data_IF_441810523577
#
_entry.id   IF_441810523577
#
_cell.length_a   1.000
_cell.length_b   1.000
_cell.length_c   1.000
_cell.angle_alpha   90.00
_cell.angle_beta   90.00
_cell.angle_gamma   90.00
#
_symmetry.space_group_name_H-M   'P 1'
#
loop_
_entity.id
_entity.type
_entity.pdbx_description
1 polymer ?
#
# COMPACT_ATOMS: atom_id res chain seq x y z
N UNK A 1 -63.85 62.13 -26.37
CA UNK A 1 -63.40 63.28 -27.20
C UNK A 1 -62.02 62.42 -28.16
N UNK A 2 -63.18 62.22 -29.35
CA UNK A 2 -62.00 61.46 -30.65
C UNK A 2 -60.38 60.78 -30.62
N UNK A 3 -60.53 59.77 -30.91
CA UNK A 3 -60.71 58.98 -32.33
C UNK A 3 -59.91 59.17 -33.43
N UNK A 4 -59.26 58.76 -33.97
CA UNK A 4 -58.62 59.16 -35.08
C UNK A 4 -57.21 58.42 -35.73
N UNK A 5 -57.06 57.54 -36.13
CA UNK A 5 -55.88 56.88 -36.63
C UNK A 5 -55.43 57.60 -38.60
N UNK A 6 -54.52 58.01 -39.04
CA UNK A 6 -53.95 58.36 -40.30
C UNK A 6 -52.73 57.67 -40.52
N UNK A 7 -52.35 56.63 -41.94
CA UNK A 7 -51.62 56.35 -42.21
C UNK A 7 -50.14 56.81 -42.55
N UNK A 8 -49.27 56.38 -43.43
CA UNK A 8 -48.36 56.36 -44.65
C UNK A 8 -48.06 57.98 -44.79
N UNK A 9 -46.57 57.92 -45.44
CA UNK A 9 -45.65 57.08 -46.54
C UNK A 9 -44.59 58.07 -47.12
N UNK A 10 -43.48 56.59 -47.17
CA UNK A 10 -42.52 57.08 -48.32
C UNK A 10 -41.49 58.31 -47.89
N UNK A 11 -40.09 58.07 -48.67
CA UNK A 11 -39.32 57.53 -49.17
C UNK A 11 -37.52 57.32 -48.59
N UNK A 12 -36.78 56.59 -48.92
CA UNK A 12 -36.27 55.58 -50.24
C UNK A 12 -34.91 56.68 -49.69
N UNK A 13 -33.44 55.66 -50.20
CA UNK A 13 -33.15 54.70 -50.64
C UNK A 13 -31.61 54.59 -51.52
N UNK A 14 -30.77 53.38 -51.84
CA UNK A 14 -29.74 53.07 -52.37
C UNK A 14 -28.90 52.41 -51.47
N UNK A 15 -28.05 51.02 -51.55
CA UNK A 15 -27.86 50.13 -52.61
C UNK A 15 -26.60 49.88 -52.28
N UNK A 16 -26.29 48.65 -52.17
CA UNK A 16 -26.54 47.32 -52.86
C UNK A 16 -26.19 45.93 -52.55
N UNK A 17 -27.40 44.76 -53.18
CA UNK A 17 -28.38 43.55 -53.24
C UNK A 17 -27.12 42.79 -53.77
N UNK A 18 -26.71 41.42 -53.20
CA UNK A 18 -26.76 40.34 -54.47
C UNK A 18 -27.04 39.01 -53.81
N UNK A 19 -27.99 37.96 -54.20
CA UNK A 19 -29.38 37.11 -53.78
C UNK A 19 -29.13 36.35 -53.71
N UNK A 20 -29.76 35.27 -53.11
CA UNK A 20 -30.32 34.32 -52.89
C UNK A 20 -29.76 32.50 -54.15
N UNK A 21 -29.57 32.21 -53.42
CA UNK A 21 -30.13 30.49 -53.85
C UNK A 21 -29.70 29.34 -52.99
N UNK A 22 -31.08 28.39 -52.79
CA UNK A 22 -31.36 26.80 -52.13
C UNK A 22 -30.51 26.13 -53.06
N UNK A 23 -29.47 25.28 -52.23
CA UNK A 23 -29.40 23.70 -52.70
C UNK A 23 -29.18 22.39 -51.63
N UNK A 24 -29.95 21.51 -51.93
CA UNK A 24 -29.95 20.25 -51.37
C UNK A 24 -28.80 19.37 -51.00
N UNK A 25 -28.93 19.05 -49.87
CA UNK A 25 -28.59 17.31 -49.55
C UNK A 25 -27.39 17.01 -50.56
N UNK A 26 -25.86 17.06 -50.16
CA UNK A 26 -25.26 15.87 -49.77
C UNK A 26 -24.02 15.88 -48.85
N UNK A 27 -24.35 13.71 -48.71
CA UNK A 27 -23.77 13.36 -48.12
C UNK A 27 -21.88 13.54 -48.04
N UNK A 28 -21.05 14.19 -47.25
CA UNK A 28 -19.96 13.97 -47.55
C UNK A 28 -19.13 14.15 -46.17
N UNK A 29 -18.20 12.63 -46.00
CA UNK A 29 -17.29 12.06 -45.51
C UNK A 29 -16.78 13.30 -44.77
N UNK A 30 -16.49 13.84 -43.44
CA UNK A 30 -15.31 14.02 -42.66
C UNK A 30 -15.25 12.51 -42.01
N UNK A 31 -14.42 11.87 -42.19
CA UNK A 31 -13.73 11.07 -41.61
C UNK A 31 -12.38 11.36 -41.24
N UNK A 32 -12.35 12.40 -40.25
CA UNK A 32 -11.39 13.41 -39.98
C UNK A 32 -11.06 13.25 -38.36
N UNK A 33 -10.55 12.29 -38.24
CA UNK A 33 -9.24 12.50 -37.20
C UNK A 33 -10.40 12.15 -35.61
N UNK A 34 -11.30 11.60 -35.03
CA UNK A 34 -11.73 10.87 -34.15
C UNK A 34 -10.71 9.95 -33.76
N UNK A 35 -9.55 10.05 -33.49
CA UNK A 35 -8.97 9.12 -32.99
C UNK A 35 -9.08 9.48 -31.40
N UNK A 36 -10.54 8.46 -31.21
CA UNK A 36 -10.61 7.45 -29.83
C UNK A 36 -9.61 7.87 -28.69
N UNK A 37 -9.00 9.15 -28.14
CA UNK A 37 -8.34 9.44 -27.10
C UNK A 37 -8.98 8.01 -26.26
N UNK A 38 -8.48 7.29 -26.63
CA UNK A 38 -8.90 5.79 -25.61
C UNK A 38 -8.28 6.09 -23.66
N UNK A 39 -9.46 6.74 -23.43
CA UNK A 39 -8.99 7.63 -22.52
C UNK A 39 -8.30 6.66 -21.26
N UNK A 40 -7.11 7.04 -21.57
CA UNK A 40 -5.79 6.57 -20.39
C UNK A 40 -6.36 6.93 -18.75
N UNK A 41 -6.50 5.95 -18.77
CA UNK A 41 -7.50 5.85 -17.13
C UNK A 41 -6.71 6.47 -15.84
N UNK A 42 -5.13 6.64 -16.05
CA UNK A 42 -4.52 7.71 -15.12
C UNK A 42 -3.49 7.33 -14.19
N UNK A 43 -3.75 5.40 -14.49
CA UNK A 43 -3.15 4.75 -13.75
C UNK A 43 -2.18 3.52 -14.50
N UNK A 44 -1.84 3.97 -15.52
CA UNK A 44 -0.56 3.62 -16.73
C UNK A 44 1.03 3.55 -15.60
N UNK A 45 1.47 3.00 -15.70
CA UNK A 45 3.16 2.31 -15.41
C UNK A 45 3.93 3.79 -16.00
N UNK A 46 3.53 4.17 -16.54
CA UNK A 46 3.86 5.46 -17.04
C UNK A 46 3.05 7.35 -17.27
N UNK A 47 2.28 6.70 -16.85
CA UNK A 47 1.08 7.54 -16.85
C UNK A 47 2.04 9.53 -16.12
N UNK A 48 2.16 10.25 -17.21
CA UNK A 48 2.43 11.60 -16.83
C UNK A 48 1.38 12.75 -16.76
N UNK A 49 1.08 13.37 -15.72
CA UNK A 49 -0.28 14.65 -15.92
C UNK A 49 0.31 15.34 -17.11
N UNK A 50 -0.89 15.55 -18.06
CA UNK A 50 -0.79 16.34 -19.62
C UNK A 50 -0.10 17.84 -18.89
N UNK A 51 0.93 18.56 -19.68
CA UNK A 51 1.35 20.15 -19.33
C UNK A 51 -0.16 20.90 -19.67
N UNK A 52 -0.01 21.86 -18.08
CA UNK A 52 -1.09 22.10 -18.28
C UNK A 52 -1.23 23.37 -19.08
N UNK A 53 -2.18 24.01 -19.74
CA UNK A 53 -2.48 24.84 -20.63
C UNK A 53 -2.36 26.32 -20.07
N UNK A 54 -1.99 27.46 -20.66
CA UNK A 54 -1.77 28.90 -19.58
C UNK A 54 -3.02 29.27 -19.31
N UNK A 55 -4.63 28.68 -19.68
CA UNK A 55 -5.47 29.24 -19.20
C UNK A 55 -5.71 28.17 -17.60
N UNK A 56 -5.15 27.13 -17.86
CA UNK A 56 -5.39 25.94 -16.93
C UNK A 56 -4.73 26.76 -15.34
N UNK A 57 -3.41 27.10 -15.92
CA UNK A 57 -2.33 27.56 -14.82
C UNK A 57 -3.11 28.38 -14.00
N UNK A 58 -3.54 29.63 -14.97
CA UNK A 58 -3.91 31.06 -14.27
C UNK A 58 -5.18 30.60 -13.47
N UNK A 59 -6.24 29.75 -13.87
CA UNK A 59 -7.53 28.95 -13.33
C UNK A 59 -6.92 28.17 -11.86
N UNK A 60 -5.83 27.33 -12.07
CA UNK A 60 -4.82 26.95 -10.56
C UNK A 60 -4.37 27.90 -9.82
N UNK A 61 -3.92 28.94 -10.25
CA UNK A 61 -3.62 30.19 -9.69
C UNK A 61 -4.67 31.12 -8.51
N UNK A 62 -6.16 31.14 -9.47
CA UNK A 62 -7.06 31.65 -8.43
C UNK A 62 -7.31 30.54 -7.49
N UNK A 63 -7.62 28.85 -8.26
CA UNK A 63 -8.20 27.67 -6.97
C UNK A 63 -7.46 27.81 -6.20
N UNK A 64 -6.10 27.72 -6.28
CA UNK A 64 -5.12 27.23 -4.94
C UNK A 64 -4.20 28.35 -5.07
N UNK A 65 -4.91 29.73 -4.62
CA UNK A 65 -3.99 31.23 -4.39
C UNK A 65 -3.83 30.57 -2.72
N UNK A 66 -2.82 31.07 -1.97
CA UNK A 66 -2.20 30.93 -0.50
C UNK A 66 -2.88 31.80 0.02
N UNK A 67 -3.57 32.41 -0.17
CA UNK A 67 -5.13 33.41 0.27
C UNK A 67 -6.16 32.47 0.91
N UNK A 68 -6.31 31.27 -0.09
CA UNK A 68 -7.10 30.25 0.33
C UNK A 68 -6.93 29.19 1.62
N UNK A 69 -7.42 29.08 2.89
CA UNK A 69 -7.19 27.54 3.42
C UNK A 69 -7.03 26.48 2.41
N UNK A 70 -6.06 25.67 3.15
CA UNK A 70 -5.03 24.91 2.85
C UNK A 70 -6.75 23.63 2.31
N UNK A 71 -7.23 23.41 3.22
CA UNK A 71 -8.73 22.96 3.44
C UNK A 71 -9.53 22.80 2.24
N UNK A 72 -9.65 24.46 1.81
CA UNK A 72 -10.51 24.56 0.50
C UNK A 72 -9.87 24.02 -0.81
N UNK A 73 -8.45 24.64 -0.54
CA UNK A 73 -7.78 24.11 -2.04
C UNK A 73 -7.78 22.55 -2.13
N UNK A 74 -7.26 21.84 -1.04
CA UNK A 74 -7.45 19.97 -0.84
C UNK A 74 -8.41 19.86 -1.52
N UNK A 75 -9.58 20.12 -0.71
CA UNK A 75 -11.38 19.28 -0.98
C UNK A 75 -11.92 19.58 -2.67
N UNK A 76 -11.29 20.78 -3.04
CA UNK A 76 -11.44 21.01 -4.39
C UNK A 76 -10.81 20.74 -5.17
N UNK A 77 -9.61 20.16 -4.89
CA UNK A 77 -8.38 19.48 -5.86
C UNK A 77 -8.79 18.28 -5.50
N UNK A 78 -9.37 17.47 -4.84
CA UNK A 78 -9.19 15.87 -4.68
C UNK A 78 -10.50 15.76 -5.55
N UNK A 79 -12.06 16.29 -5.18
CA UNK A 79 -12.78 16.31 -6.35
C UNK A 79 -12.65 16.63 -7.94
N UNK A 80 -11.80 17.72 -8.22
CA UNK A 80 -11.20 17.92 -9.33
C UNK A 80 -10.08 16.28 -9.96
N UNK A 81 -9.34 15.87 -9.07
CA UNK A 81 -8.16 14.49 -9.36
C UNK A 81 -9.37 13.32 -9.66
N UNK A 82 -10.64 13.13 -8.48
CA UNK A 82 -11.46 11.82 -8.32
C UNK A 82 -12.13 12.03 -9.90
N UNK A 83 -12.09 13.05 -10.49
CA UNK A 83 -13.20 13.56 -11.53
C UNK A 83 -12.50 13.26 -12.87
N UNK A 84 -11.40 13.63 -12.92
CA UNK A 84 -10.39 13.59 -14.24
C UNK A 84 -9.50 12.17 -14.54
N UNK A 85 -10.32 10.83 -13.27
CA UNK A 85 -9.05 9.68 -13.79
C UNK A 85 -10.32 8.41 -13.46
N UNK A 86 -10.44 7.65 -14.06
CA UNK A 86 -10.95 6.24 -14.36
C UNK A 86 -11.17 5.60 -12.85
N UNK A 87 -11.51 5.29 -11.83
CA UNK A 87 -11.75 4.37 -10.78
C UNK A 87 -12.44 3.25 -11.34
N UNK A 88 -11.83 2.13 -12.50
CA UNK A 88 -12.24 1.58 -12.30
C UNK A 88 -12.18 -0.27 -11.58
N UNK A 89 -11.31 0.32 -10.84
CA UNK A 89 -10.15 -0.90 -9.80
C UNK A 89 -11.16 -0.75 -8.65
N UNK A 90 -11.62 -1.72 -7.82
CA UNK A 90 -11.98 -1.83 -6.17
C UNK A 90 -11.36 -1.21 -5.38
N UNK A 91 -10.29 -1.78 -5.71
CA UNK A 91 -9.13 -2.21 -4.61
C UNK A 91 -8.05 -0.39 -4.49
N UNK A 92 -7.93 0.06 -5.32
CA UNK A 92 -7.92 1.21 -6.04
C UNK A 92 -8.30 2.00 -5.49
N UNK A 93 -9.51 2.40 -5.23
CA UNK A 93 -10.42 3.21 -4.96
C UNK A 93 -10.65 3.62 -3.03
N UNK A 94 -10.69 1.88 -2.62
CA UNK A 94 -10.74 1.53 -1.62
C UNK A 94 -9.27 2.29 -0.70
N UNK A 95 -8.20 1.36 -1.38
CA UNK A 95 -6.73 2.23 -0.61
C UNK A 95 -6.95 4.01 -0.95
N UNK A 96 -7.03 4.38 -2.08
CA UNK A 96 -7.26 5.95 -2.00
C UNK A 96 -7.97 6.51 -1.17
N UNK A 97 -9.12 6.38 -0.65
CA UNK A 97 -9.69 6.35 0.39
C UNK A 97 -9.91 6.10 1.90
N UNK A 98 -9.12 4.96 2.33
CA UNK A 98 -8.57 4.81 3.35
C UNK A 98 -7.06 5.78 3.49
N UNK A 99 -6.41 6.06 2.33
CA UNK A 99 -5.00 7.22 2.72
C UNK A 99 -5.76 8.48 2.52
N UNK A 100 -7.08 9.23 1.70
CA UNK A 100 -7.53 10.35 2.28
C UNK A 100 -8.09 10.21 3.92
N UNK A 101 -8.92 9.33 4.27
CA UNK A 101 -9.54 9.51 5.60
C UNK A 101 -8.38 9.63 6.84
N UNK A 102 -7.00 8.83 6.41
CA UNK A 102 -5.93 9.31 7.58
C UNK A 102 -5.29 9.74 7.51
N UNK A 103 -5.63 11.18 6.35
CA UNK A 103 -5.15 12.20 6.28
C UNK A 103 -6.37 13.50 6.73
N UNK A 104 -7.36 12.93 7.52
CA UNK A 104 -8.15 13.65 8.49
C UNK A 104 -9.54 14.49 6.53
N UNK A 105 -9.78 14.04 5.67
CA UNK A 105 -10.17 13.53 4.52
C UNK A 105 -11.35 13.09 4.84
N UNK A 106 -12.99 13.87 5.32
CA UNK A 106 -14.07 12.65 5.52
C UNK A 106 -14.12 12.26 4.19
N UNK A 107 -14.70 11.03 3.51
CA UNK A 107 -15.01 10.50 2.44
C UNK A 107 -16.56 9.83 2.54
N UNK A 108 -17.48 10.94 2.62
CA UNK A 108 -18.86 10.38 2.44
C UNK A 108 -19.63 11.19 2.13
N UNK A 109 -21.19 10.95 1.52
CA UNK A 109 -22.23 11.79 1.22
C UNK A 109 -22.31 12.77 2.94
N UNK A 110 -22.02 14.09 2.71
CA UNK A 110 -22.87 15.54 3.71
C UNK A 110 -23.81 15.09 4.07
N UNK A 111 -24.26 14.20 5.52
CA UNK A 111 -25.22 13.91 5.95
C UNK A 111 -26.54 15.15 6.50
N UNK A 112 -26.54 16.10 5.33
CA UNK A 112 -27.42 17.51 5.50
C UNK A 112 -27.55 18.25 4.22
N UNK A 113 -28.46 17.51 3.43
CA UNK A 113 -28.61 18.12 2.28
C UNK A 113 -30.44 18.34 2.07
N UNK A 114 -30.76 19.16 2.86
CA UNK A 114 -32.25 19.66 2.89
C UNK A 114 -32.15 19.55 2.04
N UNK A 115 -33.51 19.32 1.12
CA UNK A 115 -33.76 20.12 -0.40
C UNK A 115 -33.90 21.10 -0.70
N UNK A 116 -33.18 22.03 -1.47
CA UNK A 116 -33.53 23.21 -2.06
C UNK A 116 -33.42 22.56 -3.20
N UNK A 117 -34.73 23.16 -4.39
CA UNK A 117 -35.17 23.18 -5.60
C UNK A 117 -33.95 23.77 -6.48
N UNK A 118 -33.45 23.25 -6.72
CA UNK A 118 -32.29 23.66 -7.54
C UNK A 118 -32.82 24.27 -9.25
N UNK A 119 -33.95 25.42 -9.04
CA UNK A 119 -34.09 26.42 -10.23
C UNK A 119 -33.00 27.10 -10.78
N UNK A 120 -32.47 27.36 -12.24
CA UNK A 120 -31.45 28.28 -12.50
C UNK A 120 -29.94 28.04 -12.45
N UNK A 121 -29.25 28.23 -14.12
CA UNK A 121 -27.60 27.89 -13.86
C UNK A 121 -26.47 28.48 -13.25
N UNK A 122 -27.31 29.07 -12.23
CA UNK A 122 -26.37 30.20 -11.70
C UNK A 122 -25.73 28.93 -9.95
N UNK A 123 -26.35 27.99 -10.46
CA UNK A 123 -25.81 27.32 -9.48
C UNK A 123 -24.83 25.72 -9.54
N UNK A 124 -24.12 25.78 -10.38
CA UNK A 124 -23.29 24.89 -10.86
C UNK A 124 -21.83 24.87 -10.01
N UNK A 125 -21.75 25.82 -9.51
CA UNK A 125 -20.30 25.95 -8.16
C UNK A 125 -21.48 25.67 -6.81
N UNK A 126 -22.57 25.44 -6.38
CA UNK A 126 -23.24 25.36 -5.07
C UNK A 126 -23.97 23.91 -5.34
N UNK A 127 -24.12 23.46 -6.80
CA UNK A 127 -24.68 22.02 -6.27
C UNK A 127 -23.12 21.11 -6.45
N UNK A 128 -21.94 21.69 -7.12
CA UNK A 128 -20.87 20.36 -6.93
C UNK A 128 -20.57 20.86 -5.58
N UNK A 129 -20.49 21.89 -4.30
CA UNK A 129 -20.22 21.79 -3.52
C UNK A 129 -20.99 21.18 -2.37
N UNK A 130 -22.73 20.75 -3.01
CA UNK A 130 -23.60 19.72 -2.45
C UNK A 130 -23.14 18.41 -2.48
N UNK A 131 -22.72 17.98 -3.74
CA UNK A 131 -22.54 16.28 -4.32
C UNK A 131 -21.05 16.00 -3.90
N UNK A 132 -20.32 17.11 -3.28
CA UNK A 132 -19.24 16.91 -2.76
C UNK A 132 -19.38 15.76 -2.03
N UNK A 133 -18.39 14.54 -1.97
CA UNK A 133 -18.26 13.38 -1.08
C UNK A 133 -17.08 13.79 -0.52
N UNK A 134 -15.94 14.38 -0.78
CA UNK A 134 -14.59 14.55 0.27
C UNK A 134 -14.49 15.58 0.49
N UNK A 135 -14.79 16.16 1.80
CA UNK A 135 -14.63 17.60 2.68
C UNK A 135 -13.44 17.20 3.82
N UNK A 136 -12.99 18.16 4.51
CA UNK A 136 -12.18 18.41 5.51
C UNK A 136 -13.25 19.18 6.56
N UNK A 137 -13.23 18.50 7.96
CA UNK A 137 -13.66 18.98 8.88
C UNK A 137 -12.84 20.15 9.81
N UNK A 138 -13.07 21.75 9.79
CA UNK A 138 -12.44 22.35 10.28
C UNK A 138 -12.03 22.08 11.53
N UNK A 139 -12.88 21.48 12.09
CA UNK A 139 -12.18 21.58 13.82
C UNK A 139 -11.30 20.75 13.93
N UNK A 140 -11.12 20.31 13.32
CA UNK A 140 -9.60 18.95 13.17
C UNK A 140 -8.60 19.94 13.26
N UNK A 141 -8.35 20.77 11.85
CA UNK A 141 -6.80 21.56 12.14
C UNK A 141 -6.11 22.29 12.54
N UNK A 142 -6.66 22.63 13.48
CA UNK A 142 -6.52 23.66 14.95
C UNK A 142 -5.53 22.88 16.28
N UNK A 143 -6.34 20.71 15.49
CA UNK A 143 -4.98 20.45 16.66
C UNK A 143 -4.03 19.64 15.90
N UNK A 144 -4.08 19.74 14.64
CA UNK A 144 -3.19 18.92 14.03
C UNK A 144 -1.88 19.56 13.10
N UNK A 145 -0.62 19.20 13.18
CA UNK A 145 0.49 20.07 12.33
C UNK A 145 0.10 19.36 10.61
N UNK A 146 0.40 19.72 9.56
CA UNK A 146 0.08 19.00 8.22
C UNK A 146 1.32 18.46 7.80
N UNK A 147 1.52 17.27 7.79
CA UNK A 147 2.69 16.65 7.74
C UNK A 147 1.96 15.53 6.37
N UNK A 148 2.37 15.49 5.20
CA UNK A 148 2.02 15.06 4.22
C UNK A 148 3.24 13.40 4.04
N UNK A 149 4.37 13.49 4.12
CA UNK A 149 5.05 12.52 4.42
C UNK A 149 4.69 12.17 5.74
N UNK A 150 4.58 11.93 6.60
CA UNK A 150 3.90 11.37 7.99
C UNK A 150 2.93 10.82 7.31
N UNK A 151 1.93 11.14 7.08
CA UNK A 151 0.26 10.76 6.92
C UNK A 151 0.71 9.46 5.66
N UNK A 152 2.02 9.83 4.90
CA UNK A 152 2.01 8.72 3.40
C UNK A 152 2.93 7.30 4.24
N UNK A 153 3.73 7.87 5.46
CA UNK A 153 4.76 7.03 5.99
C UNK A 153 3.92 6.28 6.90
N UNK A 154 2.83 6.57 7.54
CA UNK A 154 2.05 5.55 8.28
C UNK A 154 1.15 4.94 7.27
N UNK A 155 0.81 5.70 7.04
CA UNK A 155 -0.06 4.87 5.28
C UNK A 155 0.30 3.60 4.57
N UNK A 156 1.62 3.73 4.25
CA UNK A 156 2.47 2.76 3.47
C UNK A 156 3.16 1.46 4.67
N UNK A 157 3.14 2.00 5.61
CA UNK A 157 3.68 1.09 6.53
C UNK A 157 3.02 0.48 7.77
N UNK A 158 2.11 1.18 8.54
CA UNK A 158 1.74 0.45 9.44
C UNK A 158 -0.40 0.06 8.41
N UNK A 159 -0.66 1.24 8.99
CA UNK A 159 -2.19 1.41 8.00
C UNK A 159 -2.50 0.28 6.91
N UNK A 160 -1.85 -0.35 5.97
CA UNK A 160 -1.88 -0.62 4.94
C UNK A 160 -1.46 -2.27 5.13
N UNK A 161 -0.77 -2.45 6.24
CA UNK A 161 -0.01 -3.91 6.97
C UNK A 161 -1.09 -4.38 7.81
N UNK A 162 -1.81 -3.77 8.79
CA UNK A 162 -2.44 -4.26 9.55
C UNK A 162 -3.91 -4.04 9.08
N UNK A 163 -4.29 -3.08 8.66
CA UNK A 163 -5.66 -2.63 8.46
C UNK A 163 -6.19 -2.68 6.89
N UNK A 164 -5.78 -2.83 5.85
CA UNK A 164 -6.30 -3.16 4.56
C UNK A 164 -6.43 -4.11 4.44
N UNK A 165 -5.84 -5.24 5.10
CA UNK A 165 -6.08 -6.40 4.51
C UNK A 165 -5.37 -7.54 3.52
N UNK A 166 -4.48 -6.37 3.31
CA UNK A 166 -3.40 -6.85 1.69
C UNK A 166 -2.68 -7.98 1.87
N UNK A 167 -2.86 -9.03 0.65
CA UNK A 167 -2.06 -10.07 1.01
C UNK A 167 -1.22 -10.34 -0.54
N UNK A 168 -1.56 -9.92 -1.01
CA UNK A 168 -0.61 -9.62 -2.52
C UNK A 168 0.25 -8.68 -2.99
N UNK A 169 1.30 -8.96 -3.39
CA UNK A 169 2.36 -7.81 -3.89
C UNK A 169 2.08 -7.07 -5.12
N UNK A 170 1.10 -7.54 -5.60
CA UNK A 170 0.18 -6.48 -6.61
C UNK A 170 -0.51 -4.94 -5.88
N UNK A 171 -1.26 -5.57 -4.98
CA UNK A 171 -2.15 -4.89 -3.90
C UNK A 171 -1.15 -3.46 -3.19
N UNK A 172 0.18 -4.06 -2.86
CA UNK A 172 1.11 -3.36 -2.46
C UNK A 172 1.79 -2.17 -3.23
N UNK A 173 1.98 -2.62 -4.45
CA UNK A 173 2.04 -1.86 -5.97
C UNK A 173 1.01 -0.87 -5.85
N UNK A 174 0.26 -1.10 -5.77
CA UNK A 174 -1.04 0.12 -6.39
C UNK A 174 -1.16 0.71 -4.97
N UNK A 175 -1.54 0.55 -4.03
CA UNK A 175 -0.76 1.53 -2.58
C UNK A 175 0.37 2.70 -2.80
N UNK A 176 1.29 2.26 -2.99
CA UNK A 176 2.42 3.19 -3.52
C UNK A 176 2.09 4.10 -4.59
N UNK A 177 1.82 3.55 -5.69
CA UNK A 177 0.87 4.29 -6.94
C UNK A 177 0.47 4.87 -6.86
N UNK A 178 -0.71 4.94 -5.84
CA UNK A 178 -1.95 6.07 -5.37
C UNK A 178 -1.55 6.99 -4.50
N UNK A 179 -0.92 6.73 -3.84
CA UNK A 179 -0.12 7.99 -2.90
C UNK A 179 0.80 8.98 -3.40
N UNK A 180 1.55 7.81 -4.27
CA UNK A 180 2.99 8.88 -5.53
C UNK A 180 1.95 9.80 -6.68
N UNK A 181 1.23 8.93 -7.00
CA UNK A 181 0.40 9.84 -8.14
C UNK A 181 -0.35 11.02 -7.67
N UNK A 182 -0.97 11.00 -6.78
CA UNK A 182 -1.92 11.83 -6.26
C UNK A 182 -1.15 12.89 -5.33
N UNK A 183 0.24 12.85 -4.93
CA UNK A 183 1.01 13.73 -4.39
C UNK A 183 2.06 14.60 -5.67
N UNK A 184 2.05 13.88 -6.57
CA UNK A 184 2.50 14.62 -7.67
C UNK A 184 1.78 15.26 -8.77
N UNK A 185 0.22 15.15 -8.44
CA UNK A 185 -0.63 15.78 -9.03
C UNK A 185 -0.86 16.48 -8.29
N UNK A 186 -1.01 16.66 -6.87
CA UNK A 186 -0.83 18.17 -5.83
C UNK A 186 0.08 19.29 -6.56
N UNK A 187 1.38 18.51 -6.53
CA UNK A 187 2.58 19.75 -6.93
C UNK A 187 2.45 20.36 -7.98
N UNK A 188 1.92 19.08 -9.16
CA UNK A 188 1.79 19.46 -10.67
C UNK A 188 0.51 20.96 -10.84
N UNK A 189 -0.12 20.93 -9.90
CA UNK A 189 -0.92 21.58 -10.00
C UNK A 189 -1.07 22.81 -9.29
N UNK A 190 0.02 22.83 -8.28
CA UNK A 190 0.55 23.68 -7.29
C UNK A 190 -0.55 24.02 -6.25
N UNK A 191 -1.23 22.92 -5.48
CA UNK A 191 -2.31 22.95 -4.78
C UNK A 191 -1.76 23.40 -3.35
N UNK A 192 -0.53 23.04 -3.05
CA UNK A 192 -0.24 23.21 -1.86
C UNK A 192 1.00 23.84 -1.38
N UNK A 193 1.63 24.98 -2.37
CA UNK A 193 3.26 25.20 -2.57
C UNK A 193 4.15 25.33 -1.14
N UNK A 194 3.12 25.84 0.14
CA UNK A 194 4.37 26.25 1.38
C UNK A 194 4.51 24.63 1.91
N UNK A 195 4.01 23.48 0.88
CA UNK A 195 4.26 22.10 1.71
C UNK A 195 4.89 21.48 0.45
N UNK A 196 5.88 22.07 -0.12
CA UNK A 196 6.06 21.69 -1.67
C UNK A 196 7.70 20.20 -1.39
N UNK A 197 7.97 20.98 -0.88
CA UNK A 197 9.25 20.16 0.00
C UNK A 197 8.67 19.08 0.90
N UNK A 198 8.15 18.79 1.69
CA UNK A 198 7.12 18.02 2.58
C UNK A 198 6.73 16.91 1.29
N UNK A 199 5.95 17.65 0.63
CA UNK A 199 5.04 16.64 -0.46
C UNK A 199 6.42 15.79 -1.50
N UNK A 200 7.19 16.87 -1.43
CA UNK A 200 8.04 16.08 -2.86
C UNK A 200 9.42 14.65 -1.55
N UNK A 201 9.31 14.84 -0.06
CA UNK A 201 9.64 13.98 0.31
C UNK A 201 8.60 12.86 0.81
N UNK A 202 7.67 12.63 0.79
CA UNK A 202 6.55 12.10 0.45
C UNK A 202 6.51 11.56 -0.43
N UNK A 203 6.81 11.92 -1.69
CA UNK A 203 6.93 11.19 -3.09
C UNK A 203 7.86 10.16 -3.18
N UNK A 204 9.33 10.64 -2.53
CA UNK A 204 10.51 9.80 -2.16
C UNK A 204 10.29 8.59 -1.31
N UNK A 205 9.79 8.81 -0.44
CA UNK A 205 8.85 7.75 0.68
C UNK A 205 8.17 6.63 0.11
N UNK A 206 7.09 7.30 -0.56
CA UNK A 206 6.25 6.11 -1.59
C UNK A 206 6.89 5.66 -2.90
N UNK A 207 7.93 6.09 -3.17
CA UNK A 207 8.76 5.37 -4.43
C UNK A 207 9.99 4.26 -3.39
N UNK A 208 10.35 5.09 -2.48
CA UNK A 208 11.08 3.90 -1.36
C UNK A 208 10.02 2.84 -0.62
N UNK A 209 9.29 2.95 -0.87
CA UNK A 209 7.72 1.94 0.03
C UNK A 209 7.91 0.97 -1.23
N UNK A 210 7.60 1.42 -2.50
CA UNK A 210 7.47 0.16 -3.36
C UNK A 210 8.26 -0.75 -3.28
N UNK A 211 9.59 -0.57 -3.53
CA UNK A 211 10.10 -1.44 -3.12
C UNK A 211 10.81 -2.44 -2.28
N UNK A 212 10.57 -1.65 -0.80
CA UNK A 212 11.02 -2.31 0.56
C UNK A 212 9.73 -3.28 0.59
N UNK A 213 8.33 -2.51 0.47
CA UNK A 213 7.04 -3.65 1.06
C UNK A 213 7.06 -5.09 0.33
N UNK A 214 7.43 -4.88 -1.28
CA UNK A 214 7.73 -6.20 -1.73
C UNK A 214 8.82 -7.12 -1.54
N UNK A 215 9.94 -6.10 -0.95
CA UNK A 215 10.85 -6.95 -0.87
C UNK A 215 10.55 -7.78 0.86
N UNK A 216 9.82 -7.25 1.80
CA UNK A 216 9.48 -7.64 3.10
C UNK A 216 8.68 -8.38 2.73
N UNK A 217 7.37 -8.46 1.87
CA UNK A 217 6.45 -9.48 1.33
C UNK A 217 6.98 -10.53 1.02
N UNK A 218 7.68 -10.81 0.49
CA UNK A 218 8.25 -12.17 0.19
C UNK A 218 9.44 -12.59 1.28
N UNK A 219 10.32 -11.94 2.25
CA UNK A 219 10.88 -12.19 3.05
C UNK A 219 9.98 -12.99 4.21
N UNK A 220 8.98 -11.94 4.59
CA UNK A 220 8.02 -12.45 5.55
C UNK A 220 7.36 -14.26 5.32
N UNK A 221 7.59 -14.64 3.85
CA UNK A 221 7.04 -15.68 3.50
C UNK A 221 7.91 -16.58 3.97
N UNK A 222 9.37 -16.27 3.68
CA UNK A 222 10.61 -17.30 3.99
C UNK A 222 10.63 -17.42 5.21
N UNK A 223 10.86 -16.87 6.33
CA UNK A 223 10.91 -16.61 7.50
C UNK A 223 9.87 -17.71 8.24
N UNK A 224 11.12 -18.05 9.53
CA UNK A 224 12.25 -17.66 10.00
C UNK A 224 13.73 -18.21 8.98
N UNK A 225 13.39 -19.23 7.71
CA UNK A 225 14.17 -19.88 7.41
C UNK A 225 13.87 -21.52 7.60
N UNK A 226 14.55 -22.41 7.06
CA UNK A 226 15.09 -23.28 7.15
C UNK A 226 15.72 -23.96 8.43
N UNK A 227 16.53 -23.35 8.51
CA UNK A 227 17.84 -23.75 9.66
C UNK A 227 17.12 -23.30 10.77
N UNK A 228 16.52 -22.41 11.10
CA UNK A 228 15.38 -21.36 12.11
C UNK A 228 14.35 -23.03 12.57
N UNK A 229 14.01 -23.35 11.47
CA UNK A 229 12.86 -24.12 11.88
C UNK A 229 13.33 -25.36 12.06
N UNK A 230 14.46 -25.65 11.65
CA UNK A 230 14.97 -26.86 12.49
C UNK A 230 15.40 -26.80 13.89
N UNK A 231 15.97 -25.86 13.98
CA UNK A 231 16.45 -25.52 15.34
C UNK A 231 15.24 -25.47 16.26
N UNK A 232 14.52 -24.50 15.75
CA UNK A 232 13.33 -24.81 16.81
C UNK A 232 12.49 -25.77 16.74
N UNK A 233 12.04 -26.83 15.80
CA UNK A 233 11.85 -28.28 16.42
C UNK A 233 13.13 -28.79 17.25
N UNK A 234 13.94 -28.66 17.09
CA UNK A 234 14.39 -29.28 18.72
C UNK A 234 14.72 -29.14 19.55
N UNK A 235 14.97 -27.83 19.91
CA UNK A 235 14.61 -26.86 21.12
C UNK A 235 14.23 -26.06 22.04
N UNK A 236 13.24 -25.60 20.85
CA UNK A 236 11.64 -25.14 21.45
C UNK A 236 10.74 -26.20 21.65
N UNK A 237 10.03 -26.00 22.79
CA UNK A 237 8.95 -27.21 23.43
C UNK A 237 7.81 -27.57 22.73
N UNK A 238 7.64 -25.85 22.42
CA UNK A 238 5.63 -25.57 21.28
C UNK A 238 6.30 -26.91 20.04
N UNK A 239 7.46 -27.05 19.48
CA UNK A 239 7.53 -28.00 18.04
C UNK A 239 8.50 -28.99 18.33
N UNK A 240 8.80 -29.51 19.47
CA UNK A 240 9.59 -30.44 19.57
C UNK A 240 8.32 -31.99 19.57
N UNK A 241 9.05 -32.66 18.77
CA UNK A 241 7.96 -34.16 18.38
C UNK A 241 7.04 -33.95 17.38
N UNK A 242 6.68 -32.33 17.25
CA UNK A 242 4.84 -32.13 16.63
C UNK A 242 4.70 -32.57 15.23
N UNK A 243 6.22 -32.74 14.52
CA UNK A 243 5.64 -33.61 13.06
C UNK A 243 6.60 -35.06 13.29
N UNK A 244 6.56 -35.54 14.51
CA UNK A 244 6.79 -37.39 14.30
C UNK A 244 6.28 -37.82 14.06
N UNK A 245 6.06 -38.96 13.41
CA UNK A 245 4.74 -40.00 12.49
C UNK A 245 4.76 -40.79 14.24
N UNK A 246 3.64 -40.16 14.30
CA UNK A 246 2.70 -41.01 15.54
C UNK A 246 2.94 -42.69 15.46
N UNK A 247 3.45 -43.31 16.24
CA UNK A 247 3.49 -45.07 16.18
C UNK A 247 2.46 -45.34 16.16
N UNK A 248 0.98 -45.00 16.26
CA UNK A 248 -0.25 -45.01 16.36
C UNK A 248 -0.70 -45.40 14.80
N UNK A 249 -0.32 -44.74 13.95
CA UNK A 249 -0.69 -44.90 11.94
C UNK A 249 0.07 -46.49 11.82
N UNK A 250 0.42 -47.08 12.63
CA UNK A 250 0.89 -48.33 11.90
C UNK A 250 0.14 -49.58 12.64
N UNK A 251 -0.91 -49.82 12.85
CA UNK A 251 -1.37 -50.67 13.70
C UNK A 251 -3.07 -50.62 13.77
N UNK A 252 -3.94 -50.32 12.30
CA UNK A 252 -5.28 -50.56 12.28
C UNK A 252 -5.86 -50.90 10.71
N UNK A 253 -5.72 -52.67 9.88
CA UNK A 253 -7.06 -52.72 8.99
C UNK A 253 -8.29 -52.79 9.49
N UNK A 254 -8.82 -52.04 9.15
CA UNK A 254 -10.32 -51.60 9.00
C UNK A 254 -11.09 -50.34 8.42
N UNK A 255 -11.37 -50.15 7.15
CA UNK A 255 -13.05 -49.94 7.16
C UNK A 255 -13.24 -48.23 7.39
N UNK A 256 -12.65 -47.19 7.20
CA UNK A 256 -13.09 -45.87 6.96
C UNK A 256 -13.70 -44.85 5.60
N UNK A 257 -14.40 -45.47 4.61
CA UNK A 257 -14.74 -44.72 3.63
C UNK A 257 -15.29 -43.49 3.95
N UNK A 258 -14.21 -42.45 3.64
CA UNK A 258 -14.56 -41.20 3.26
C UNK A 258 -14.58 -40.87 2.13
N UNK A 259 -15.68 -40.35 1.14
CA UNK A 259 -16.00 -40.59 -0.38
C UNK A 259 -15.04 -39.57 -1.01
N UNK A 260 -14.60 -40.18 -2.09
CA UNK A 260 -13.76 -40.27 -3.14
C UNK A 260 -14.23 -39.18 -3.89
N UNK A 261 -14.46 -38.01 -3.74
CA UNK A 261 -14.45 -37.05 -4.71
C UNK A 261 -13.24 -36.68 -5.79
N UNK A 262 -12.92 -37.69 -7.09
CA UNK A 262 -11.90 -37.13 -7.88
C UNK A 262 -11.88 -35.82 -8.26
N UNK A 263 -10.38 -35.82 -8.39
CA UNK A 263 -8.94 -35.24 -8.85
C UNK A 263 -7.85 -34.59 -8.08
N UNK A 264 -7.11 -35.67 -7.81
CA UNK A 264 -5.83 -35.30 -8.20
C UNK A 264 -5.27 -36.85 -7.59
N UNK A 265 -4.32 -36.83 -8.70
CA UNK A 265 -3.07 -38.43 -8.61
C UNK A 265 -2.17 -38.30 -7.50
N UNK A 266 -1.91 -38.48 -6.11
CA UNK A 266 -1.19 -38.76 -5.40
C UNK A 266 -0.40 -39.90 -5.87
N UNK A 267 1.09 -39.56 -6.61
CA UNK A 267 1.69 -40.59 -6.72
C UNK A 267 2.79 -40.93 -5.63
N UNK A 268 2.75 -42.09 -4.50
CA UNK A 268 3.72 -42.10 -3.49
C UNK A 268 5.13 -42.21 -4.12
N UNK A 269 5.88 -41.49 -4.03
CA UNK A 269 7.15 -41.05 -4.35
C UNK A 269 8.43 -40.29 -2.55
N UNK A 270 9.00 -41.20 -1.74
CA UNK A 270 9.79 -40.65 -0.50
C UNK A 270 10.28 -39.69 -0.85
N UNK A 271 10.40 -38.48 -1.90
CA UNK A 271 10.91 -37.48 -2.31
C UNK A 271 10.75 -36.33 -2.49
N UNK A 272 10.71 -35.12 -1.91
CA UNK A 272 10.16 -33.67 -2.28
C UNK A 272 8.76 -33.78 -2.36
N UNK A 273 8.61 -33.38 -0.48
CA UNK A 273 7.13 -32.87 -0.37
C UNK A 273 7.77 -31.69 0.40
N UNK A 274 7.53 -30.90 -1.25
CA UNK A 274 7.67 -29.10 -1.04
C UNK A 274 6.57 -28.92 -1.78
N UNK A 275 5.18 -28.44 -0.93
CA UNK A 275 4.22 -27.68 -1.57
C UNK A 275 3.65 -26.86 -0.67
N UNK A 276 4.39 -26.57 0.27
CA UNK A 276 3.97 -25.50 0.73
C UNK A 276 5.41 -24.73 1.94
N UNK A 277 5.41 -23.53 1.99
CA UNK A 277 6.40 -22.50 2.61
C UNK A 277 6.81 -23.44 3.65
N UNK A 278 6.33 -23.93 4.26
CA UNK A 278 7.08 -24.68 5.64
C UNK A 278 7.12 -26.00 5.74
N UNK A 279 8.75 -25.99 5.51
CA UNK A 279 9.61 -27.19 5.73
C UNK A 279 9.15 -27.75 7.46
N UNK A 280 8.46 -28.67 7.04
CA UNK A 280 8.15 -29.86 8.40
C UNK A 280 9.60 -30.36 8.55
N UNK A 281 10.05 -30.12 9.61
CA UNK A 281 11.28 -31.70 10.31
C UNK A 281 10.50 -31.98 11.52
N UNK A 282 10.62 -33.73 10.44
CA UNK A 282 10.90 -34.35 12.36
C UNK A 282 11.82 -34.38 12.87
N UNK A 283 12.12 -34.71 14.42
CA UNK A 283 12.93 -34.50 15.27
C UNK A 283 14.45 -35.10 14.63
N UNK A 284 14.20 -36.47 14.06
CA UNK A 284 15.60 -37.05 13.12
C UNK A 284 15.83 -35.77 12.02
N UNK A 285 15.04 -35.16 11.47
CA UNK A 285 15.20 -34.99 9.86
C UNK A 285 16.02 -33.41 10.46
N UNK A 286 15.44 -32.94 11.31
CA UNK A 286 15.96 -31.85 11.99
C UNK A 286 17.54 -31.82 12.37
N UNK A 287 17.99 -33.09 13.47
CA UNK A 287 19.30 -33.50 13.77
C UNK A 287 20.07 -33.09 12.92
N UNK A 288 19.50 -34.12 11.61
CA UNK A 288 20.65 -34.90 10.24
C UNK A 288 21.00 -33.19 9.69
N UNK A 289 20.09 -32.27 9.51
CA UNK A 289 20.28 -30.69 9.02
C UNK A 289 20.60 -30.13 9.62
N UNK A 290 20.81 -30.31 11.16
CA UNK A 290 20.99 -28.97 11.48
C UNK A 290 23.03 -29.08 11.74
N UNK A 291 23.11 -31.10 11.61
CA UNK A 291 24.46 -31.57 12.03
C UNK A 291 25.32 -31.10 10.57
N UNK A 292 24.58 -31.34 8.93
CA UNK A 292 25.24 -31.20 8.07
C UNK A 292 25.70 -29.43 8.13
N UNK A 293 24.97 -28.94 8.46
CA UNK A 293 24.97 -27.07 8.71
C UNK A 293 25.70 -26.67 9.01
N UNK A 294 25.40 -26.53 10.88
CA UNK A 294 26.36 -26.11 11.43
C UNK A 294 27.09 -26.86 12.43
N UNK A 295 27.08 -28.24 12.70
CA UNK A 295 28.18 -29.28 13.00
C UNK A 295 27.46 -29.85 14.57
N UNK A 296 27.43 -31.00 14.69
CA UNK A 296 27.32 -31.64 15.93
C UNK A 296 27.01 -30.27 17.47
N UNK A 297 27.71 -29.34 17.56
CA UNK A 297 27.96 -27.98 18.54
C UNK A 297 26.37 -27.62 19.12
N UNK A 298 25.67 -27.54 17.75
CA UNK A 298 24.63 -26.68 17.93
C UNK A 298 22.94 -27.65 18.57
N UNK A 299 23.47 -28.80 18.72
CA UNK A 299 22.28 -29.40 19.53
C UNK A 299 22.18 -29.57 20.37
N UNK A 300 23.47 -29.20 21.29
CA UNK A 300 23.40 -29.49 22.92
C UNK A 300 23.47 -28.04 23.48
N UNK A 301 22.35 -27.27 22.99
CA UNK A 301 21.87 -25.97 23.87
C UNK A 301 20.62 -26.49 24.59
N UNK A 302 20.39 -25.40 26.03
CA UNK A 302 19.13 -25.49 26.54
C UNK A 302 19.22 -24.17 26.38
N UNK A 303 17.51 -23.95 26.51
CA UNK A 303 16.82 -23.12 26.37
C UNK A 303 16.98 -22.11 27.89
N UNK A 304 17.51 -20.63 27.68
CA UNK A 304 17.38 -20.11 28.81
C UNK A 304 15.97 -19.46 29.14
N UNK A 305 15.94 -18.46 28.17
CA UNK A 305 14.89 -17.51 27.93
C UNK A 305 14.08 -17.44 26.42
N UNK A 306 12.76 -17.05 26.67
CA UNK A 306 12.32 -16.81 24.91
C UNK A 306 11.36 -15.38 25.51
N UNK A 307 11.56 -14.39 24.49
CA UNK A 307 11.67 -13.15 24.65
C UNK A 307 10.28 -13.27 22.71
N UNK A 308 8.93 -12.15 23.20
CA UNK A 308 9.13 -11.97 21.67
C UNK A 308 8.94 -10.41 21.90
N UNK A 309 9.73 -10.20 20.44
CA UNK A 309 10.91 -8.85 20.25
C UNK A 309 10.55 -8.43 19.23
N UNK A 310 10.69 -6.60 18.74
CA UNK A 310 10.79 -6.31 18.02
C UNK A 310 11.98 -5.81 17.66
N UNK A 311 12.56 -6.24 16.73
CA UNK A 311 13.86 -5.38 16.49
C UNK A 311 14.17 -5.05 14.72
N UNK A 312 15.36 -4.36 14.99
CA UNK A 312 15.99 -3.64 13.81
C UNK A 312 16.99 -4.37 13.43
N UNK A 313 17.12 -4.79 12.07
CA UNK A 313 18.02 -5.08 11.60
C UNK A 313 19.46 -4.35 11.22
N UNK A 314 20.63 -4.56 11.74
CA UNK A 314 21.75 -2.96 11.42
C UNK A 314 22.52 -3.95 10.63
N UNK A 315 22.89 -5.25 10.38
CA UNK A 315 23.98 -5.56 9.62
C UNK A 315 24.16 -7.27 9.07
N UNK A 316 24.60 -7.42 8.13
CA UNK A 316 24.54 -8.54 7.58
C UNK A 316 25.87 -9.05 7.48
N UNK A 317 26.56 -10.58 8.07
CA UNK A 317 27.84 -10.95 7.60
C UNK A 317 27.90 -12.16 7.06
N UNK A 318 28.47 -12.39 6.01
CA UNK A 318 28.63 -13.91 5.41
C UNK A 318 29.22 -14.59 6.02
N UNK A 319 28.72 -16.10 6.56
CA UNK A 319 30.11 -16.97 7.09
C UNK A 319 29.85 -18.30 6.48
N UNK A 320 31.35 -18.79 6.14
CA UNK A 320 31.49 -19.94 5.18
C UNK A 320 31.40 -21.08 6.37
N UNK A 321 30.53 -21.80 6.07
CA UNK A 321 30.25 -22.96 6.29
C UNK A 321 30.61 -23.78 4.76
N UNK A 322 30.83 -25.27 5.05
CA UNK A 322 31.30 -25.78 4.05
C UNK A 322 30.23 -26.39 2.61
N UNK A 323 29.13 -25.99 3.17
CA UNK A 323 28.20 -26.92 2.50
C UNK A 323 26.99 -25.99 2.31
N UNK A 324 26.54 -24.47 2.64
CA UNK A 324 25.72 -23.87 2.82
C UNK A 324 26.42 -22.41 2.68
N UNK A 325 25.57 -21.90 2.12
CA UNK A 325 25.81 -19.76 2.02
C UNK A 325 24.60 -19.23 3.47
N UNK A 326 25.56 -19.41 4.76
CA UNK A 326 24.92 -19.25 5.93
C UNK A 326 25.25 -17.18 6.16
N UNK A 327 24.42 -16.52 6.84
CA UNK A 327 24.52 -15.39 6.76
C UNK A 327 24.23 -14.83 7.98
N UNK A 328 25.08 -14.02 9.28
CA UNK A 328 24.96 -13.66 10.37
C UNK A 328 24.42 -12.50 10.52
N UNK A 329 23.30 -12.15 10.82
CA UNK A 329 22.36 -11.36 11.01
C UNK A 329 22.30 -10.56 11.88
N UNK A 330 22.91 -9.16 12.35
CA UNK A 330 22.73 -8.33 13.48
C UNK A 330 21.81 -7.82 13.69
N UNK A 331 21.02 -8.17 14.76
CA UNK A 331 19.70 -6.96 15.24
C UNK A 331 19.84 -6.49 16.47
N UNK A 332 19.20 -5.30 16.79
CA UNK A 332 19.47 -4.60 17.97
C UNK A 332 17.52 -4.15 18.26
N UNK A 333 17.43 -4.24 19.60
CA UNK A 333 15.90 -4.38 20.26
C UNK A 333 15.45 -2.98 19.63
N UNK A 334 14.29 -2.68 19.17
CA UNK A 334 13.93 -1.15 18.91
C UNK A 334 12.81 -1.39 18.91
N UNK A 335 12.33 -0.02 20.06
CA UNK A 335 10.85 0.35 20.17
C UNK A 335 10.17 1.47 18.53
N UNK A 336 9.19 0.92 18.38
CA UNK A 336 8.10 1.46 17.25
C UNK A 336 8.11 2.82 17.25
N UNK A 337 8.19 4.20 16.81
CA UNK A 337 7.79 5.35 16.98
C UNK A 337 6.35 5.26 17.82
N UNK A 338 6.02 6.03 18.52
CA UNK A 338 4.75 6.38 19.51
C UNK A 338 4.08 5.09 20.59
N UNK A 339 5.47 3.93 20.48
CA UNK A 339 5.25 3.51 21.57
C UNK A 339 5.32 4.02 23.01
N UNK A 340 4.49 3.54 24.08
CA UNK A 340 4.58 4.23 25.19
C UNK A 340 5.54 3.43 25.85
N UNK A 341 5.86 2.85 26.06
CA UNK A 341 6.38 1.71 26.73
C UNK A 341 7.49 1.00 25.48
N UNK A 342 9.33 1.12 26.17
CA UNK A 342 10.16 0.48 26.09
C UNK A 342 10.06 -1.06 26.18
N UNK A 343 10.42 -1.70 25.20
CA UNK A 343 10.25 -3.45 25.27
C UNK A 343 11.24 -3.57 26.53
N UNK A 344 10.27 -4.32 27.36
CA UNK A 344 10.71 -4.97 28.60
C UNK A 344 11.36 -6.29 28.54
N UNK A 345 12.68 -6.02 28.06
CA UNK A 345 14.11 -6.49 27.83
C UNK A 345 15.24 -6.12 28.45
N UNK A 346 16.29 -7.35 28.47
CA UNK A 346 18.09 -6.63 28.96
C UNK A 346 18.50 -7.03 27.74
N UNK A 347 18.00 -7.47 26.72
CA UNK A 347 18.62 -7.61 25.37
C UNK A 347 18.67 -5.96 25.13
N UNK A 348 20.39 -5.53 24.57
CA UNK A 348 19.88 -4.69 22.94
C UNK A 348 20.31 -4.92 21.99
N UNK A 349 21.12 -6.32 21.60
CA UNK A 349 21.59 -7.11 20.29
C UNK A 349 21.39 -8.63 20.63
N UNK A 350 21.24 -9.03 19.35
CA UNK A 350 20.79 -10.25 18.58
C UNK A 350 21.39 -10.69 17.56
N UNK A 351 22.38 -11.68 17.55
CA UNK A 351 22.93 -12.73 16.65
C UNK A 351 22.03 -13.50 16.13
N UNK A 352 21.28 -13.71 15.07
CA UNK A 352 20.45 -15.06 14.39
C UNK A 352 21.46 -15.36 12.93
N UNK A 353 21.58 -17.02 12.73
CA UNK A 353 21.94 -17.77 11.52
C UNK A 353 21.24 -17.91 10.76
N UNK A 354 21.04 -17.01 9.52
CA UNK A 354 19.90 -17.24 8.47
C UNK A 354 20.61 -18.11 7.25
N UNK A 355 19.89 -18.42 6.35
CA UNK A 355 20.40 -18.63 5.01
C UNK A 355 20.18 -17.17 4.12
N UNK A 356 21.78 -17.38 3.53
CA UNK A 356 22.60 -16.08 2.59
C UNK A 356 20.96 -15.61 1.79
N UNK A 357 20.11 -16.32 1.37
CA UNK A 357 19.36 -15.38 0.05
C UNK A 357 18.16 -15.72 0.85
N UNK A 358 17.54 -15.64 2.25
CA UNK A 358 16.81 -14.60 2.61
C UNK A 358 16.89 -13.20 2.71
N UNK A 359 18.05 -12.90 3.02
CA UNK A 359 18.37 -11.18 3.76
C UNK A 359 18.96 -10.58 1.91
N UNK A 360 18.72 -11.14 0.99
CA UNK A 360 19.51 -10.58 -0.16
C UNK A 360 18.58 -9.16 -0.64
N UNK A 361 17.84 -9.34 -0.32
CA UNK A 361 16.85 -8.23 -0.91
C UNK A 361 16.34 -6.69 0.07
N UNK A 362 16.75 -7.39 1.19
CA UNK A 362 15.93 -6.51 2.71
C UNK A 362 17.20 -5.47 2.86
N UNK A 363 16.47 -4.27 3.28
CA UNK A 363 17.58 -3.00 3.76
C UNK A 363 18.10 -3.06 5.09
N UNK A 364 18.88 -2.35 5.06
CA UNK A 364 19.59 -2.53 5.89
C UNK A 364 18.71 -1.71 7.09
N UNK A 365 18.22 -1.92 8.30
CA UNK A 365 17.15 -0.74 9.23
C UNK A 365 15.87 -1.44 9.00
N UNK A 366 15.29 -2.52 8.16
CA UNK A 366 14.61 -3.38 8.15
C UNK A 366 14.45 -4.09 9.27
N UNK A 367 12.57 -3.61 9.80
CA UNK A 367 12.75 -3.83 11.14
C UNK A 367 11.97 -5.57 11.14
N UNK A 368 11.37 -6.22 12.00
CA UNK A 368 11.06 -7.59 12.39
C UNK A 368 10.66 -7.59 14.20
N UNK A 369 9.43 -8.56 13.83
CA UNK A 369 8.43 -8.79 14.96
C UNK A 369 8.83 -10.33 15.03
N UNK A 370 8.90 -11.00 16.02
CA UNK A 370 9.27 -12.03 16.37
C UNK A 370 9.61 -12.81 17.77
N UNK A 371 9.36 -13.91 17.91
CA UNK A 371 9.82 -14.40 19.12
C UNK A 371 11.21 -15.15 19.08
N UNK A 372 12.20 -14.81 19.45
CA UNK A 372 13.23 -15.24 19.86
C UNK A 372 13.70 -15.86 21.03
N UNK A 373 14.05 -17.23 20.61
CA UNK A 373 14.63 -17.94 21.56
C UNK A 373 16.18 -18.23 21.91
N UNK A 374 16.90 -18.01 23.59
CA UNK A 374 18.00 -18.08 23.67
C UNK A 374 19.04 -19.21 24.47
N UNK A 375 19.76 -19.65 23.75
CA UNK A 375 20.25 -21.05 24.31
C UNK A 375 21.54 -20.21 24.94
N UNK A 376 21.84 -21.83 25.80
CA UNK A 376 23.10 -21.48 27.05
C UNK A 376 24.67 -21.31 26.02
N UNK A 377 24.43 -21.67 25.04
CA UNK A 377 25.55 -21.99 24.22
C UNK A 377 25.93 -21.12 23.09
N UNK A 378 24.95 -19.83 22.83
CA UNK A 378 25.02 -18.67 22.67
C UNK A 378 24.43 -18.23 21.43
N UNK A 379 23.83 -19.57 20.99
CA UNK A 379 22.26 -19.31 19.78
C UNK A 379 21.88 -18.61 20.38
N UNK A 380 20.83 -18.05 19.23
CA UNK A 380 19.78 -17.83 19.42
C UNK A 380 19.00 -17.50 17.79
N UNK A 381 17.84 -18.43 18.12
CA UNK A 381 16.67 -18.78 17.51
C UNK A 381 15.44 -17.92 17.01
N UNK A 382 15.31 -17.39 15.68
CA UNK A 382 13.95 -16.87 15.76
C UNK A 382 13.16 -17.70 15.42
N UNK A 383 11.89 -18.11 16.42
CA UNK A 383 11.36 -19.00 16.09
C UNK A 383 10.05 -18.97 15.05
N UNK A 384 9.38 -17.69 15.43
CA UNK A 384 8.17 -17.09 14.65
C UNK A 384 8.58 -15.47 14.22
N UNK A 385 7.61 -15.66 13.32
CA UNK A 385 8.21 -13.86 12.90
C UNK A 385 6.52 -13.44 12.23
N UNK A 386 6.20 -12.42 13.01
CA UNK A 386 4.34 -12.11 12.66
C UNK A 386 4.81 -10.89 12.28
N UNK A 387 5.57 -10.19 11.64
CA UNK A 387 5.72 -9.07 11.09
C UNK A 387 7.25 -8.94 10.52
N UNK A 388 6.91 -8.29 9.09
CA UNK A 388 8.60 -7.54 8.97
C UNK A 388 8.06 -6.31 8.13
N UNK A 389 8.45 -5.40 8.27
CA UNK A 389 8.61 -3.94 8.55
C UNK A 389 9.28 -3.16 7.86
N UNK A 390 8.88 -2.06 7.23
CA UNK A 390 9.64 -1.53 6.37
C UNK A 390 10.93 -0.38 7.01
N UNK A 391 11.64 -0.28 6.51
CA UNK A 391 12.84 1.29 7.42
C UNK A 391 12.63 2.37 7.73
N UNK A 392 11.08 2.96 6.89
CA UNK A 392 10.20 3.83 7.55
C UNK A 392 8.94 3.70 8.47
N UNK A 393 8.99 2.92 9.01
CA UNK A 393 7.75 2.51 9.51
C UNK A 393 7.52 3.51 10.42
N UNK A 394 6.07 3.75 10.39
CA UNK A 394 5.56 5.09 11.76
C UNK A 394 4.02 4.37 11.74
N UNK A 395 4.04 4.96 12.74
CA UNK A 395 2.70 4.10 13.57
C UNK A 395 1.62 5.37 14.18
N UNK A 396 0.42 5.34 13.99
CA UNK A 396 -0.26 6.38 15.10
C UNK A 396 -0.43 5.92 16.70
N UNK A 397 -0.15 7.50 17.64
CA UNK A 397 0.02 6.76 18.50
C UNK A 397 -1.57 6.88 18.99
N UNK A 398 -1.44 5.25 19.93
CA UNK A 398 -2.52 5.06 20.47
C UNK A 398 -2.79 6.55 21.46
N UNK A 399 -3.50 7.38 21.60
CA UNK A 399 -4.20 7.97 22.59
C UNK A 399 -4.03 7.66 23.57
#
# INVERSE_FOLDING_TARGET
MAEGDFKNDSTGCIGDSVEFTTFKKRTGKSLGNRRKKRGLSGWEPYFQEPELTAEEKLENETLYSRNIPLTVRMERFIQRYRSRRKWSDPTRIRLFTMYLDLGGVSTGQKQFTGGTDINNDAKAREVSAQTTTDYIEYDILDEYDIDFKWVAGVFLSSHILYNAGLTKEEDLQIACQIVRNFLLSVLHNNVAPEFEDNIRDACLLAEQAETELISNKRLSTKLPGRLQRALASIHVDNYKGLWDKSQSDRTSDSSVNFIESNNTKFMPNDELFEPDGISRFSTQQARDYIQRTLGPRYLTGKVVEQEYLTVKLVSKTLLNFSNQSLCKAVFIVWDPPGSKYSQDTNKERLEVILESDLLNNTVDGTHLEGSFTFLDNGLTILDTVLAVLPTFYEEVKDE
#
